data_IF_894196508229
#
_entry.id   IF_894196508229
#
_cell.length_a   1.000
_cell.length_b   1.000
_cell.length_c   1.000
_cell.angle_alpha   90.00
_cell.angle_beta   90.00
_cell.angle_gamma   90.00
#
_symmetry.space_group_name_H-M   'P 1'
#
loop_
_entity.id
_entity.type
_entity.pdbx_description
1 polymer ?
#
# COMPACT_ATOMS: atom_id res chain seq x y z
N UNK A 1 17.19 6.24 -1.80
CA UNK A 1 18.16 6.24 -1.07
C UNK A 1 19.31 7.55 -0.93
N UNK A 2 19.67 8.09 -1.79
CA UNK A 2 20.56 9.64 -1.33
C UNK A 2 19.40 11.07 -0.94
N UNK A 3 18.17 11.08 -1.16
CA UNK A 3 17.72 11.98 -0.60
C UNK A 3 16.47 12.04 0.60
N UNK A 4 16.66 10.79 0.92
CA UNK A 4 16.47 10.08 2.77
C UNK A 4 17.61 10.43 3.18
N UNK A 5 19.08 10.11 3.17
CA UNK A 5 20.22 10.04 3.41
C UNK A 5 20.22 11.88 3.94
N UNK A 6 19.82 12.45 2.75
CA UNK A 6 20.39 14.14 2.80
C UNK A 6 19.09 14.75 3.86
N UNK A 7 18.03 14.05 3.88
CA UNK A 7 16.90 14.67 4.55
C UNK A 7 17.20 14.21 6.42
N UNK A 8 17.11 13.28 6.48
CA UNK A 8 17.82 12.52 7.72
C UNK A 8 19.08 13.36 8.26
N UNK A 9 19.96 13.64 7.88
CA UNK A 9 21.38 14.64 8.14
C UNK A 9 20.93 15.94 7.97
N UNK A 10 20.06 16.67 7.75
CA UNK A 10 19.31 18.59 7.69
C UNK A 10 18.63 18.17 8.89
N UNK A 11 18.04 16.81 8.99
CA UNK A 11 17.02 17.12 10.35
C UNK A 11 17.74 17.11 11.18
N UNK A 12 19.09 16.03 11.86
CA UNK A 12 20.22 15.95 12.45
C UNK A 12 20.54 17.28 12.91
N UNK A 13 21.04 18.09 12.16
CA UNK A 13 21.83 19.31 12.14
C UNK A 13 20.81 20.48 12.70
N UNK A 14 19.57 20.32 12.11
CA UNK A 14 18.58 21.64 12.84
C UNK A 14 18.17 21.26 13.97
N UNK A 15 18.39 19.81 14.79
CA UNK A 15 17.99 20.03 16.34
C UNK A 15 16.60 18.95 16.44
N UNK A 16 16.33 18.33 15.14
CA UNK A 16 14.84 17.47 14.96
C UNK A 16 15.37 16.65 16.11
N UNK A 17 14.81 16.11 17.23
CA UNK A 17 14.68 15.42 18.06
C UNK A 17 13.51 13.89 18.13
N UNK A 18 12.39 13.80 17.11
CA UNK A 18 11.94 12.71 16.85
C UNK A 18 11.10 13.00 15.54
N UNK A 19 11.47 11.90 14.79
CA UNK A 19 10.97 11.81 13.56
C UNK A 19 10.27 9.93 13.38
N UNK A 20 9.01 10.20 12.91
CA UNK A 20 8.07 9.59 12.22
C UNK A 20 8.22 9.32 10.59
N UNK A 21 8.25 8.29 10.44
CA UNK A 21 8.71 7.34 9.11
C UNK A 21 7.97 7.01 8.65
N UNK A 22 7.12 7.14 7.56
CA UNK A 22 6.71 6.10 6.77
C UNK A 22 7.11 5.59 5.74
N UNK A 23 7.25 4.03 6.39
CA UNK A 23 7.83 2.91 5.94
C UNK A 23 6.62 2.24 4.76
N UNK A 24 7.35 0.93 4.28
CA UNK A 24 6.55 0.31 3.86
C UNK A 24 6.03 -1.12 4.52
N UNK A 25 5.27 -1.85 4.32
CA UNK A 25 4.82 -3.01 5.13
C UNK A 25 5.55 -3.93 4.68
N UNK A 26 6.04 -4.62 5.82
CA UNK A 26 7.52 -6.34 5.25
C UNK A 26 8.14 -6.03 4.82
N UNK A 27 9.43 -5.00 5.06
CA UNK A 27 10.34 -4.56 4.35
C UNK A 27 11.48 -6.04 4.83
N UNK A 28 11.31 -6.96 4.45
CA UNK A 28 12.39 -7.94 4.67
C UNK A 28 13.16 -8.38 3.47
N UNK A 29 14.47 -8.88 3.44
CA UNK A 29 15.72 -9.07 2.33
C UNK A 29 15.31 -9.79 1.16
N UNK A 30 14.20 -10.91 1.74
CA UNK A 30 13.17 -11.34 0.40
C UNK A 30 12.01 -10.87 -0.15
N UNK A 31 11.63 -10.36 0.57
CA UNK A 31 10.57 -9.44 -0.18
C UNK A 31 10.83 -8.33 -1.82
N UNK A 32 10.29 -9.15 -3.14
CA UNK A 32 10.68 -8.77 -3.88
C UNK A 32 10.44 -7.43 -4.33
N UNK A 33 9.31 -6.51 -3.97
CA UNK A 33 8.85 -4.83 -3.99
C UNK A 33 9.66 -4.47 -4.01
N UNK A 34 10.02 -3.62 -5.22
CA UNK A 34 11.14 -2.22 -5.38
C UNK A 34 11.73 -1.48 -4.34
N UNK A 35 10.41 -1.29 -3.88
CA UNK A 35 10.46 -0.30 -3.03
C UNK A 35 11.30 -0.31 -1.79
N UNK A 36 11.11 -1.62 -1.06
CA UNK A 36 11.37 -2.11 -0.27
C UNK A 36 13.00 -1.74 0.43
N UNK A 37 14.28 -2.28 -0.42
CA UNK A 37 15.56 -1.77 -0.36
C UNK A 37 15.95 -0.20 0.20
N UNK A 38 14.77 0.49 -0.65
CA UNK A 38 15.30 2.22 -0.20
C UNK A 38 14.16 2.29 1.60
N UNK A 39 13.01 1.72 1.57
CA UNK A 39 12.82 1.76 2.66
C UNK A 39 13.15 0.78 3.97
N UNK A 40 13.95 -0.13 3.51
CA UNK A 40 14.98 -0.46 4.83
C UNK A 40 16.18 0.32 5.23
N UNK A 41 16.93 1.14 4.06
CA UNK A 41 17.64 1.31 3.94
C UNK A 41 17.73 2.97 4.35
N UNK A 42 16.52 3.17 4.59
CA UNK A 42 16.22 4.51 5.67
C UNK A 42 15.34 4.60 6.86
N UNK A 43 15.33 2.85 6.93
CA UNK A 43 15.12 2.78 8.70
C UNK A 43 16.25 2.86 9.55
N UNK A 44 17.49 2.00 8.91
CA UNK A 44 18.53 1.55 9.39
C UNK A 44 19.47 2.98 9.58
N UNK A 45 19.06 3.97 8.59
CA UNK A 45 19.92 5.55 8.74
C UNK A 45 19.22 6.19 9.92
N UNK A 46 18.02 5.95 10.38
CA UNK A 46 17.27 6.80 10.80
C UNK A 46 17.51 6.09 12.57
N UNK A 47 17.68 4.84 12.55
CA UNK A 47 18.31 4.13 13.50
C UNK A 47 19.52 4.40 13.94
N UNK A 48 20.24 4.91 13.28
CA UNK A 48 21.91 5.01 13.56
C UNK A 48 21.82 6.70 13.38
N UNK A 49 20.91 7.34 13.25
CA UNK A 49 21.02 8.83 13.52
C UNK A 49 21.03 9.79 14.89
N UNK A 50 20.91 8.46 15.59
CA UNK A 50 20.95 9.08 17.20
C UNK A 50 19.74 9.88 17.28
N UNK A 51 18.61 10.17 16.08
CA UNK A 51 17.17 11.02 16.78
C UNK A 51 16.29 10.20 17.03
N UNK A 52 15.16 10.24 17.97
CA UNK A 52 14.06 9.06 18.15
C UNK A 52 13.49 9.60 17.00
N UNK A 53 13.06 7.76 16.90
CA UNK A 53 12.47 7.39 15.41
C UNK A 53 10.76 6.60 15.90
N UNK A 54 10.11 6.70 15.33
CA UNK A 54 8.84 5.84 15.00
C UNK A 54 9.05 5.56 13.29
N UNK A 55 8.39 3.83 13.35
CA UNK A 55 8.26 3.48 11.82
C UNK A 55 6.71 2.97 11.68
N UNK A 56 6.30 4.10 10.77
CA UNK A 56 4.69 3.40 9.99
C UNK A 56 4.71 2.76 8.87
N UNK A 57 4.85 1.86 9.16
CA UNK A 57 4.92 0.46 7.59
C UNK A 57 3.12 0.35 7.52
N UNK A 58 3.56 1.03 6.29
CA UNK A 58 1.97 1.35 5.64
C UNK A 58 1.82 0.01 4.44
N UNK A 59 0.49 -0.50 4.65
CA UNK A 59 -0.05 -1.54 3.79
C UNK A 59 0.14 -0.95 2.25
N UNK A 60 -0.57 -1.58 0.99
CA UNK A 60 -0.46 -1.50 0.01
C UNK A 60 -2.07 -0.01 0.11
N UNK A 61 -2.01 0.84 -0.77
CA UNK A 61 -3.08 2.12 -0.43
C UNK A 61 -4.50 1.40 -1.20
N UNK A 62 -5.37 1.48 -0.48
CA UNK A 62 -6.81 1.04 -1.26
C UNK A 62 -6.70 1.97 -2.32
N UNK A 63 -6.37 3.25 -1.99
CA UNK A 63 -6.81 4.77 -3.56
C UNK A 63 -6.42 3.93 -4.63
N UNK A 64 -5.22 3.18 -4.65
CA UNK A 64 -4.90 2.85 -5.90
C UNK A 64 -6.00 1.85 -6.62
N UNK A 65 -6.95 1.33 -6.12
CA UNK A 65 -7.81 -0.07 -5.93
C UNK A 65 -8.94 1.22 -7.30
N UNK A 66 -9.03 2.41 -7.23
CA UNK A 66 -9.96 3.51 -7.62
C UNK A 66 -10.09 2.88 -9.01
N UNK A 67 -8.70 3.36 -9.75
CA UNK A 67 -8.46 3.04 -11.28
C UNK A 67 -8.72 1.32 -11.96
N UNK A 68 -8.15 0.49 -10.97
CA UNK A 68 -8.41 -0.68 -11.23
C UNK A 68 -9.75 -0.89 -11.18
N UNK A 69 -10.46 -0.72 -10.12
CA UNK A 69 -11.67 -1.10 -10.43
C UNK A 69 -12.61 -0.35 -11.46
N UNK A 70 -12.26 0.91 -11.89
CA UNK A 70 -12.99 1.59 -12.94
C UNK A 70 -12.49 0.74 -14.26
N UNK A 71 -11.70 0.61 -14.08
CA UNK A 71 -11.18 0.16 -15.49
C UNK A 71 -11.77 -1.53 -15.88
N UNK A 72 -11.85 -2.63 -14.28
CA UNK A 72 -12.69 -3.59 -14.27
C UNK A 72 -13.86 -3.56 -15.10
N UNK A 73 -14.49 -2.54 -13.95
CA UNK A 73 -15.94 -2.01 -14.52
C UNK A 73 -16.11 -2.05 -15.76
N UNK A 74 -15.65 -1.08 -16.52
CA UNK A 74 -15.41 -0.61 -18.19
C UNK A 74 -15.63 -2.16 -18.87
N UNK A 75 -14.33 -3.23 -18.86
CA UNK A 75 -13.93 -3.85 -19.23
C UNK A 75 -14.73 -5.67 -19.36
N UNK A 76 -15.41 -5.32 -18.09
CA UNK A 76 -15.80 -6.59 -17.82
C UNK A 76 -14.89 -7.68 -17.17
N UNK A 77 -13.34 -7.36 -16.98
CA UNK A 77 -12.56 -8.25 -16.81
C UNK A 77 -11.05 -7.67 -15.49
N UNK A 78 -10.94 -8.31 -14.49
CA UNK A 78 -9.83 -7.40 -13.69
C UNK A 78 -8.37 -8.32 -13.99
N UNK A 79 -7.05 -7.95 -14.78
CA UNK A 79 -6.22 -8.29 -15.11
C UNK A 79 -5.31 -8.55 -13.89
N UNK A 80 -4.71 -9.49 -13.43
CA UNK A 80 -3.93 -9.43 -12.35
C UNK A 80 -2.24 -10.46 -12.70
N UNK A 81 -1.60 -9.67 -11.80
CA UNK A 81 -0.16 -10.85 -11.92
C UNK A 81 -0.10 -11.47 -10.54
N UNK A 82 -1.12 -11.27 -9.62
CA UNK A 82 -1.02 -11.82 -8.29
C UNK A 82 -1.07 -12.79 -7.38
N UNK A 83 -1.82 -13.58 -9.01
CA UNK A 83 -2.14 -15.16 -8.30
C UNK A 83 -2.66 -15.21 -7.78
N UNK A 84 -2.71 -16.01 -6.68
CA UNK A 84 -4.36 -16.24 -5.32
C UNK A 84 -3.13 -15.37 -4.01
N UNK A 85 -2.53 -14.54 -3.98
CA UNK A 85 -1.97 -13.84 -3.08
C UNK A 85 -2.76 -12.69 -2.69
N UNK A 86 -3.05 -12.59 -1.30
CA UNK A 86 -3.85 -11.35 -0.72
C UNK A 86 -3.18 -10.56 -0.35
N UNK A 87 -4.03 -9.19 0.01
CA UNK A 87 -3.30 -7.65 0.40
C UNK A 87 -4.57 -7.30 1.31
N UNK A 88 -3.86 -6.77 2.01
CA UNK A 88 -4.79 -5.92 3.00
C UNK A 88 -4.48 -4.25 2.91
N UNK A 89 -5.08 -3.92 2.02
CA UNK A 89 -5.42 -2.59 1.37
C UNK A 89 -6.07 -1.11 2.71
N UNK A 90 -5.01 -0.65 2.48
CA UNK A 90 -5.68 0.83 3.84
C UNK A 90 -5.52 1.70 3.09
N UNK A 91 -6.62 2.78 3.78
CA UNK A 91 -6.85 3.84 3.02
C UNK A 91 -6.10 5.20 3.35
N UNK A 92 -5.70 5.99 2.79
CA UNK A 92 -4.69 7.21 3.15
C UNK A 92 -5.36 8.13 4.48
N UNK A 93 -6.57 8.07 4.23
CA UNK A 93 -6.96 8.32 5.19
C UNK A 93 -7.11 7.97 6.89
N UNK A 94 -6.85 6.49 6.73
CA UNK A 94 -6.81 5.94 8.13
C UNK A 94 -5.05 6.02 8.47
N UNK A 95 -4.04 5.99 7.28
CA UNK A 95 -2.87 5.97 7.41
C UNK A 95 -2.55 7.29 8.53
N UNK A 96 -3.40 8.90 7.41
CA UNK A 96 -3.34 10.04 8.47
C UNK A 96 -3.47 10.41 9.68
N UNK A 97 -4.65 9.51 9.98
CA UNK A 97 -5.39 9.27 11.00
C UNK A 97 -4.18 8.88 12.48
N UNK A 98 -3.55 7.67 12.25
CA UNK A 98 -2.35 7.30 12.83
C UNK A 98 -1.39 7.74 13.21
N UNK A 99 -0.84 8.12 11.54
CA UNK A 99 0.40 9.44 12.33
C UNK A 99 -0.02 10.10 12.61
N UNK A 100 -1.41 10.78 12.40
CA UNK A 100 -1.81 12.13 14.20
C UNK A 100 -1.36 11.98 15.17
N UNK A 101 -2.00 10.53 15.71
CA UNK A 101 -2.26 9.91 16.83
C UNK A 101 -0.65 9.99 17.16
N UNK A 102 0.47 9.14 16.55
CA UNK A 102 1.68 9.13 16.76
C UNK A 102 2.20 10.10 17.02
N UNK A 103 2.32 11.25 16.06
CA UNK A 103 2.73 12.33 16.57
C UNK A 103 2.02 13.32 17.64
N UNK A 104 0.83 13.33 18.09
CA UNK A 104 0.10 13.97 19.02
C UNK A 104 0.32 13.22 20.43
N UNK A 105 0.46 11.84 20.86
CA UNK A 105 0.47 11.09 21.93
C UNK A 105 2.09 11.14 22.18
N UNK A 106 2.03 10.01 23.13
CA UNK A 106 3.11 10.05 23.64
C UNK A 106 3.78 8.43 23.53
N UNK A 107 5.00 8.24 24.27
CA UNK A 107 5.21 6.25 24.24
C UNK A 107 5.55 5.79 22.70
N UNK A 108 5.68 6.74 22.11
CA UNK A 108 5.91 5.98 20.43
C UNK A 108 7.31 5.94 19.87
N UNK A 109 7.99 6.59 20.52
CA UNK A 109 9.52 6.28 20.18
C UNK A 109 10.50 5.09 19.99
N UNK A 110 10.95 4.66 19.33
CA UNK A 110 11.52 3.35 19.05
C UNK A 110 10.72 2.20 18.29
N UNK A 111 9.44 2.89 18.21
CA UNK A 111 8.57 1.70 17.58
C UNK A 111 8.21 1.48 16.26
N UNK A 112 7.65 0.30 16.20
CA UNK A 112 7.56 0.08 14.35
C UNK A 112 5.85 -0.28 14.53
N UNK A 113 5.26 -0.37 13.71
CA UNK A 113 3.92 -0.06 13.53
C UNK A 113 3.23 -0.49 12.02
N UNK A 114 3.06 -2.01 11.92
CA UNK A 114 2.22 -2.47 10.76
C UNK A 114 0.82 -1.84 10.49
N UNK A 115 0.61 -1.31 9.66
CA UNK A 115 -0.52 -0.32 9.39
C UNK A 115 -1.45 -0.69 8.32
N UNK A 116 -1.92 -1.92 8.93
CA UNK A 116 -2.83 -2.68 7.32
C UNK A 116 -4.63 -2.30 6.99
N UNK A 117 -5.31 -2.63 6.37
CA UNK A 117 -6.68 -2.75 6.49
C UNK A 117 -7.22 -3.66 7.21
N UNK A 118 -8.66 -3.90 7.63
CA UNK A 118 -9.22 -4.82 8.05
C UNK A 118 -8.86 -6.18 7.72
N UNK A 119 -9.43 -6.45 6.04
CA UNK A 119 -9.37 -7.46 5.49
C UNK A 119 -7.75 -7.82 4.78
N UNK A 120 -7.59 -9.03 4.23
CA UNK A 120 -7.02 -9.65 2.87
C UNK A 120 -7.69 -10.20 1.95
N UNK A 121 -7.59 -9.10 1.17
CA UNK A 121 -8.49 -9.41 0.30
C UNK A 121 -7.13 -10.37 -1.52
N UNK A 122 -7.72 -11.52 -1.98
CA UNK A 122 -7.77 -11.90 -3.07
C UNK A 122 -8.04 -11.23 -4.72
N UNK A 123 -7.70 -11.29 -5.89
CA UNK A 123 -8.00 -10.97 -6.75
C UNK A 123 -9.82 -11.06 -7.30
N UNK A 124 -10.01 -12.95 -6.47
CA UNK A 124 -11.38 -13.06 -6.61
C UNK A 124 -12.32 -12.22 -5.61
N UNK A 125 -11.42 -12.13 -4.49
CA UNK A 125 -12.66 -10.87 -3.82
C UNK A 125 -12.89 -9.77 -3.89
N UNK A 126 -11.52 -8.87 -4.82
CA UNK A 126 -11.71 -7.99 -5.55
C UNK A 126 -12.64 -7.71 -6.66
N UNK A 127 -12.75 -8.59 -7.73
CA UNK A 127 -13.50 -9.04 -8.49
C UNK A 127 -14.94 -8.70 -8.24
N UNK A 128 -15.13 -9.55 -7.10
CA UNK A 128 -16.43 -9.61 -6.29
C UNK A 128 -17.22 -7.70 -5.97
N UNK A 129 -16.37 -7.55 -5.39
CA UNK A 129 -16.27 -5.95 -4.81
C UNK A 129 -16.59 -5.40 -6.19
N UNK A 130 -15.80 -5.34 -7.31
CA UNK A 130 -16.38 -4.35 -8.34
C UNK A 130 -17.46 -4.88 -8.63
N UNK A 131 -17.82 -6.05 -9.09
CA UNK A 131 -19.01 -6.83 -9.95
C UNK A 131 -20.23 -6.21 -9.16
N UNK A 132 -20.91 -6.17 -8.00
CA UNK A 132 -21.25 -5.63 -6.98
C UNK A 132 -21.23 -4.11 -7.33
N UNK A 133 -20.12 -3.37 -6.71
CA UNK A 133 -20.25 -1.72 -7.52
C UNK A 133 -20.69 -1.42 -8.97
N UNK A 134 -20.36 -2.21 -9.59
CA UNK A 134 -20.59 -1.42 -11.33
C UNK A 134 -22.05 -2.26 -12.02
N UNK A 135 -22.72 -3.55 -10.74
CA UNK A 135 -23.54 -3.97 -11.11
C UNK A 135 -23.75 -4.99 -12.44
N UNK A 136 -21.87 -5.26 -12.78
CA UNK A 136 -21.80 -6.15 -13.94
C UNK A 136 -20.77 -7.64 -13.85
N UNK A 137 -20.97 -8.73 -14.30
CA UNK A 137 -20.00 -10.01 -13.80
C UNK A 137 -18.19 -8.89 -14.17
N UNK A 138 -17.26 -9.21 -13.30
CA UNK A 138 -15.74 -9.65 -13.83
C UNK A 138 -15.31 -10.29 -13.52
N UNK A 139 -15.07 -10.74 -14.27
CA UNK A 139 -14.14 -11.93 -14.66
C UNK A 139 -12.83 -11.90 -14.33
N UNK A 140 -11.67 -12.83 -13.35
CA UNK A 140 -10.34 -12.57 -13.34
C UNK A 140 -9.51 -13.18 -14.03
N UNK A 141 -8.49 -12.05 -14.80
CA UNK A 141 -7.58 -12.62 -15.83
C UNK A 141 -6.12 -12.50 -15.41
N UNK A 142 -5.51 -14.11 -14.97
CA UNK A 142 -4.42 -14.35 -14.60
C UNK A 142 -3.32 -14.29 -15.10
N UNK A 143 -1.89 -13.13 -15.38
CA UNK A 143 -1.27 -13.16 -16.48
C UNK A 143 0.26 -12.87 -15.44
N UNK A 144 1.15 -13.51 -16.40
CA UNK A 144 2.55 -13.30 -16.16
C UNK A 144 2.83 -11.92 -15.79
N UNK A 145 4.11 -11.64 -15.05
CA UNK A 145 4.57 -10.15 -14.59
C UNK A 145 4.65 -9.65 -16.34
N UNK A 146 5.13 -10.00 -17.23
CA UNK A 146 5.25 -9.29 -18.36
C UNK A 146 3.98 -9.07 -19.10
N UNK A 147 3.38 -9.93 -19.16
CA UNK A 147 2.22 -9.37 -19.83
C UNK A 147 1.18 -8.53 -19.20
N UNK A 148 1.46 -8.36 -17.58
CA UNK A 148 0.82 -7.56 -17.09
C UNK A 148 1.37 -5.93 -17.24
N UNK A 149 2.79 -6.02 -17.46
CA UNK A 149 3.22 -4.78 -17.53
C UNK A 149 3.10 -4.30 -18.90
N UNK A 150 3.29 -5.40 -20.02
CA UNK A 150 2.68 -4.69 -21.50
C UNK A 150 0.76 -4.15 -21.36
N UNK A 151 -0.16 -4.68 -20.76
CA UNK A 151 -1.20 -4.25 -20.34
C UNK A 151 -1.13 -2.94 -19.79
N UNK A 152 -0.67 -2.92 -18.81
CA UNK A 152 -0.35 -0.92 -17.82
C UNK A 152 0.12 -0.08 -19.35
N UNK A 153 1.40 -0.71 -19.89
CA UNK A 153 1.76 0.46 -20.93
C UNK A 153 0.98 0.49 -22.10
N UNK A 154 0.59 -0.48 -22.67
CA UNK A 154 -0.30 -0.42 -23.86
C UNK A 154 -1.97 0.09 -24.09
N UNK A 155 -2.24 -0.12 -22.63
CA UNK A 155 -3.85 0.12 -22.54
C UNK A 155 -3.77 1.16 -21.27
N UNK A 156 -3.08 1.62 -20.57
CA UNK A 156 -3.36 2.24 -19.21
C UNK A 156 -2.46 3.53 -19.47
N UNK A 157 -1.71 3.79 -20.16
CA UNK A 157 -0.70 4.45 -20.74
C UNK A 157 0.53 4.54 -19.79
N UNK A 158 1.08 3.63 -18.66
CA UNK A 158 1.61 3.88 -17.45
C UNK A 158 2.82 3.72 -17.98
N UNK A 159 3.96 4.96 -17.52
CA UNK A 159 5.61 4.54 -18.46
C UNK A 159 5.99 3.23 -18.03
N UNK A 160 7.15 2.65 -18.94
CA UNK A 160 7.39 1.49 -18.84
C UNK A 160 8.17 0.88 -17.55
N UNK A 161 8.81 2.31 -17.17
CA UNK A 161 9.50 1.89 -16.28
C UNK A 161 8.96 1.88 -14.72
N UNK A 162 7.78 2.75 -14.69
CA UNK A 162 6.97 2.30 -13.67
C UNK A 162 5.95 1.42 -13.65
N UNK A 163 5.57 0.68 -14.82
CA UNK A 163 4.98 -0.40 -15.16
C UNK A 163 5.70 -1.65 -14.13
N UNK A 164 7.48 -1.60 -14.76
CA UNK A 164 7.95 -2.57 -14.26
C UNK A 164 8.50 -2.84 -12.43
N UNK A 165 8.62 -1.56 -11.73
CA UNK A 165 8.55 -1.52 -10.25
C UNK A 165 6.63 -1.52 -10.13
N UNK A 166 5.97 -1.81 -10.49
CA UNK A 166 4.76 -1.89 -9.73
C UNK A 166 4.39 -3.70 -10.04
N UNK A 167 4.77 -4.46 -10.98
CA UNK A 167 4.77 -5.95 -11.45
C UNK A 167 5.47 -6.27 -10.00
N UNK A 168 6.42 -5.89 -9.27
CA UNK A 168 7.27 -6.39 -8.62
C UNK A 168 6.05 -6.33 -7.38
N UNK A 169 5.16 -5.47 -7.22
CA UNK A 169 4.74 -5.33 -6.10
C UNK A 169 3.53 -7.19 -6.25
N UNK A 170 2.98 -7.33 -7.36
CA UNK A 170 2.41 -8.08 -8.09
C UNK A 170 2.89 -9.54 -7.35
N UNK A 171 4.47 -9.62 -7.63
CA UNK A 171 5.26 -10.74 -7.24
C UNK A 171 5.40 -11.20 -6.01
N UNK A 172 5.46 -9.59 -4.64
CA UNK A 172 5.11 -9.62 -3.29
C UNK A 172 3.63 -9.61 -2.78
N UNK A 173 2.90 -9.72 -3.43
CA UNK A 173 1.55 -10.20 -2.90
C UNK A 173 1.78 -11.77 -3.25
N UNK A 174 1.82 -12.12 -4.01
CA UNK A 174 1.59 -13.56 -4.71
C UNK A 174 2.66 -14.43 -3.40
N UNK A 175 3.70 -13.61 -3.15
CA UNK A 175 4.51 -14.77 -1.87
C UNK A 175 4.45 -14.46 -0.59
N UNK A 176 2.70 -13.74 -0.24
CA UNK A 176 1.91 -13.67 0.68
C UNK A 176 2.55 -12.40 1.74
N UNK A 177 3.50 -11.53 0.98
CA UNK A 177 4.24 -10.17 1.92
C UNK A 177 2.92 -8.94 2.17
N UNK A 178 2.26 -9.36 1.46
CA UNK A 178 1.11 -8.22 2.01
C UNK A 178 -0.04 -8.71 2.55
N UNK A 179 0.00 -10.11 3.05
CA UNK A 179 -1.32 -10.48 3.59
C UNK A 179 -1.63 -10.22 4.71
N UNK A 180 -0.48 -9.83 5.77
CA UNK A 180 -0.71 -9.81 7.45
C UNK A 180 -1.59 -8.57 7.39
N UNK A 181 -2.01 -8.79 8.27
CA UNK A 181 -3.64 -8.09 8.79
C UNK A 181 -3.37 -7.88 10.67
N UNK A 182 -3.18 -6.24 11.14
CA UNK A 182 -2.85 -6.43 12.24
C UNK A 182 -3.92 -5.45 12.79
N UNK A 183 -4.07 -5.35 14.03
CA UNK A 183 -5.62 -4.20 15.06
C UNK A 183 -4.39 -3.21 15.28
N UNK A 184 -3.34 -2.99 14.54
CA UNK A 184 -2.39 -1.60 15.18
C UNK A 184 -3.43 -0.07 14.24
N UNK A 185 -4.25 -0.17 13.49
CA UNK A 185 -4.71 0.85 13.24
C UNK A 185 -6.09 1.57 14.44
N UNK A 186 -6.51 0.19 14.90
CA UNK A 186 -7.32 0.66 15.61
C UNK A 186 -7.33 0.59 16.82
N UNK A 187 -5.83 0.30 17.54
CA UNK A 187 -5.17 0.71 18.51
C UNK A 187 -4.91 2.39 19.04
N UNK A 188 -4.43 2.45 17.69
CA UNK A 188 -3.59 3.61 17.50
C UNK A 188 -5.27 4.96 17.09
N UNK A 189 -5.96 4.68 16.23
CA UNK A 189 -7.18 5.86 15.96
C UNK A 189 -8.33 5.94 17.27
N UNK A 190 -8.73 4.72 17.68
CA UNK A 190 -9.85 4.34 18.80
C UNK A 190 -10.87 4.03 17.83
N UNK A 191 -10.33 3.68 16.18
CA UNK A 191 -11.90 3.04 15.74
C UNK A 191 -11.51 2.10 14.39
N UNK A 192 -11.87 1.27 14.34
CA UNK A 192 -11.44 0.04 12.69
C UNK A 192 -11.07 0.67 11.43
N UNK A 193 -10.37 0.37 11.05
CA UNK A 193 -10.03 0.80 10.07
C UNK A 193 -11.10 0.86 8.33
N UNK A 194 -11.33 1.55 7.85
CA UNK A 194 -12.21 1.78 6.50
C UNK A 194 -12.01 0.39 5.99
N UNK A 195 -12.87 -0.53 5.53
CA UNK A 195 -12.52 -1.62 4.47
C UNK A 195 -12.63 -1.04 3.33
N UNK A 196 -11.88 -2.03 1.98
CA UNK A 196 -11.80 -1.44 0.56
C UNK A 196 -13.29 -1.37 -0.15
N UNK A 197 -14.05 -2.23 0.62
CA UNK A 197 -15.71 -2.02 0.17
C UNK A 197 -16.38 -0.65 0.49
N UNK A 198 -16.16 -0.55 1.54
CA UNK A 198 -16.68 1.16 2.59
C UNK A 198 -15.89 2.03 1.88
N UNK A 199 -14.48 1.87 1.44
CA UNK A 199 -13.71 3.03 0.76
C UNK A 199 -14.78 3.31 -0.69
N UNK A 200 -14.32 2.09 -1.54
CA UNK A 200 -14.85 1.74 -3.32
C UNK A 200 -16.80 2.49 -3.13
N UNK A 201 -17.34 1.73 -2.34
CA UNK A 201 -18.73 2.05 -1.96
C UNK A 201 -18.89 3.79 -2.07
N UNK A 202 -18.21 4.18 -1.31
CA UNK A 202 -17.80 5.78 -1.32
C UNK A 202 -17.79 6.63 -2.15
N UNK A 203 -17.22 6.31 -3.12
CA UNK A 203 -16.60 6.61 -4.63
C UNK A 203 -17.35 5.82 -5.99
N UNK A 204 -18.70 5.53 -4.93
CA UNK A 204 -19.07 4.45 -6.37
C UNK A 204 -19.32 5.41 -7.63
N UNK A 205 -20.15 6.49 -7.26
CA UNK A 205 -20.72 7.30 -8.88
C UNK A 205 -19.25 7.67 -9.27
N UNK A 206 -18.24 7.90 -9.01
CA UNK A 206 -17.00 8.42 -9.89
C UNK A 206 -16.69 6.44 -10.29
N UNK A 207 -16.84 5.89 -9.78
CA UNK A 207 -16.01 4.55 -10.64
C UNK A 207 -17.13 4.06 -11.78
N UNK A 208 -18.21 4.56 -12.10
CA UNK A 208 -18.95 4.26 -12.64
C UNK A 208 -19.55 5.13 -13.97
N UNK A 209 -19.10 6.34 -14.04
CA UNK A 209 -18.96 7.43 -14.86
C UNK A 209 -17.58 7.07 -15.35
N UNK A 210 -16.78 6.88 -15.10
CA UNK A 210 -15.55 6.38 -16.16
C UNK A 210 -15.52 5.68 -16.99
#
# INVERSE_FOLDING_TARGET
MAQHSIAIRAAVDAGVRYIAYTSIGNPSDDNPAAAVPDHRATEDALRDSGVAWTFLRNGIYADLQLDAAAGAIATGTLLTNTGNGRNAYVTRADLAAATVAVLTTQGHEGKTYDLTGPDALDAQDLAAIYSELGRTPIEVAHIDDQGWIDAMVDHAGVPAELAHVLATFGAAQRQGYSAVVTPTLERLTGRPPTSLREFLSAQRDALVAA
#
